data_IF_075921876265
#
_entry.id   IF_075921876265
#
_cell.length_a   1.000
_cell.length_b   1.000
_cell.length_c   1.000
_cell.angle_alpha   90.00
_cell.angle_beta   90.00
_cell.angle_gamma   90.00
#
_symmetry.space_group_name_H-M   'P 1'
#
loop_
_entity.id
_entity.type
_entity.pdbx_description
1 polymer ?
#
# COMPACT_ATOMS: atom_id res chain seq x y z
N UNK A 1 -1.53 -6.24 -16.23
CA UNK A 1 -2.23 -6.06 -14.61
C UNK A 1 -2.81 -7.52 -14.37
N UNK A 2 -2.21 -8.14 -13.09
CA UNK A 2 -2.62 -8.99 -12.86
C UNK A 2 -3.02 -9.27 -11.10
N UNK A 3 -3.30 -10.12 -11.03
CA UNK A 3 -3.36 -10.20 -9.10
C UNK A 3 -2.63 -11.62 -8.91
N UNK A 4 -1.27 -11.56 -8.36
CA UNK A 4 -0.72 -12.52 -7.86
C UNK A 4 -0.83 -12.88 -6.53
N UNK A 5 -1.23 -14.08 -5.78
CA UNK A 5 -1.93 -14.43 -4.15
C UNK A 5 -0.21 -15.26 -3.96
N UNK A 6 0.22 -14.89 -3.13
CA UNK A 6 1.50 -15.45 -2.70
C UNK A 6 1.13 -16.54 -1.13
N UNK A 7 0.54 -18.00 -1.59
CA UNK A 7 0.00 -18.58 -0.42
C UNK A 7 1.26 -19.68 0.46
N UNK A 8 0.93 -20.21 1.60
CA UNK A 8 1.60 -20.86 2.68
C UNK A 8 1.30 -20.83 3.84
N UNK A 9 1.73 -21.76 4.43
CA UNK A 9 1.46 -21.77 6.18
C UNK A 9 2.74 -20.69 6.85
N UNK A 10 1.58 -20.37 8.13
CA UNK A 10 2.20 -19.20 8.91
C UNK A 10 4.35 -20.33 9.38
N UNK A 11 4.94 -19.18 8.80
CA UNK A 11 6.60 -19.68 8.96
C UNK A 11 7.60 -19.68 7.08
N UNK A 12 5.89 -19.94 6.29
CA UNK A 12 7.11 -20.01 4.86
C UNK A 12 7.36 -19.21 4.49
N UNK A 13 8.19 -17.88 5.09
CA UNK A 13 8.59 -17.65 4.01
C UNK A 13 8.27 -16.22 3.46
N UNK A 14 6.43 -16.35 3.33
CA UNK A 14 6.11 -14.93 2.26
C UNK A 14 6.15 -13.71 2.71
N UNK A 15 6.29 -13.25 3.88
CA UNK A 15 6.17 -11.57 4.51
C UNK A 15 8.27 -11.50 4.14
N UNK A 16 8.67 -12.73 4.80
CA UNK A 16 9.96 -12.60 3.85
C UNK A 16 10.72 -12.65 2.25
N UNK A 17 9.89 -12.93 1.60
CA UNK A 17 10.10 -12.60 0.57
C UNK A 17 9.20 -11.24 0.09
N UNK A 18 7.98 -11.05 0.25
CA UNK A 18 7.75 -10.02 0.03
C UNK A 18 8.59 -8.29 0.27
N UNK A 19 9.26 -8.64 1.78
CA UNK A 19 9.98 -7.93 2.41
C UNK A 19 11.61 -7.33 1.38
N UNK A 20 11.67 -8.61 0.84
CA UNK A 20 13.22 -8.92 -0.52
C UNK A 20 12.24 -8.02 -1.51
N UNK A 21 11.04 -8.43 -1.98
CA UNK A 21 10.59 -7.53 -2.94
C UNK A 21 10.52 -5.93 -3.01
N UNK A 22 10.08 -5.74 -1.62
CA UNK A 22 9.72 -4.22 -1.57
C UNK A 22 11.21 -3.75 -0.85
N UNK A 23 12.41 -4.29 -0.66
CA UNK A 23 13.81 -3.52 -0.13
C UNK A 23 13.94 -3.41 1.01
N UNK A 24 13.13 -4.34 2.20
CA UNK A 24 13.26 -3.85 3.40
C UNK A 24 14.14 -4.61 3.75
N UNK A 25 14.58 -5.84 3.20
CA UNK A 25 15.87 -7.18 3.09
C UNK A 25 16.28 -7.08 2.08
N UNK A 26 17.14 -7.04 2.03
CA UNK A 26 18.10 -7.47 0.72
C UNK A 26 18.37 -9.35 0.75
N UNK A 27 18.19 -9.81 -0.71
CA UNK A 27 17.92 -11.50 -0.92
C UNK A 27 19.83 -11.68 -0.78
N UNK A 28 19.82 -12.69 -0.13
CA UNK A 28 21.45 -13.32 0.21
C UNK A 28 21.62 -13.78 -0.82
N UNK A 29 21.02 -14.36 -1.87
CA UNK A 29 20.91 -15.22 -3.51
C UNK A 29 19.89 -14.32 -4.27
N UNK A 30 20.07 -14.69 -5.90
CA UNK A 30 19.07 -14.08 -6.80
C UNK A 30 19.01 -12.18 -6.96
N UNK A 31 18.19 -12.23 -7.61
CA UNK A 31 18.10 -10.46 -7.59
C UNK A 31 16.41 -9.90 -8.31
N UNK A 32 15.71 -9.13 -7.86
CA UNK A 32 14.48 -8.74 -7.77
C UNK A 32 14.82 -7.99 -9.42
N UNK A 33 13.71 -7.79 -10.40
CA UNK A 33 13.18 -7.25 -11.37
C UNK A 33 12.33 -6.36 -11.10
N UNK A 34 11.94 -5.17 -11.53
CA UNK A 34 11.08 -4.22 -11.55
C UNK A 34 11.36 -3.22 -12.80
N UNK A 35 10.34 -3.91 -13.82
CA UNK A 35 10.28 -3.23 -15.41
C UNK A 35 11.45 -3.79 -16.27
N UNK A 36 12.28 -4.95 -15.77
CA UNK A 36 13.99 -4.90 -16.51
C UNK A 36 14.98 -4.56 -15.73
N UNK A 37 15.05 -3.80 -14.17
CA UNK A 37 15.63 -3.04 -13.87
C UNK A 37 15.71 -3.82 -12.58
N UNK A 38 17.38 -4.13 -12.35
CA UNK A 38 17.52 -4.90 -10.78
C UNK A 38 17.16 -4.00 -9.94
N UNK A 39 16.23 -3.69 -8.98
CA UNK A 39 15.83 -3.25 -8.00
C UNK A 39 16.50 -2.65 -7.00
N UNK A 40 17.52 -3.28 -6.53
CA UNK A 40 18.62 -3.27 -5.87
C UNK A 40 19.64 -2.00 -6.59
N UNK A 41 19.43 -2.15 -7.81
CA UNK A 41 20.56 -0.78 -8.16
C UNK A 41 19.62 0.98 -8.39
N UNK A 42 18.37 0.48 -8.45
CA UNK A 42 17.67 1.83 -8.31
C UNK A 42 17.63 2.41 -7.29
N UNK A 43 17.28 3.91 -7.67
CA UNK A 43 17.12 4.73 -6.27
C UNK A 43 15.92 4.20 -5.64
N UNK A 44 15.82 4.48 -4.15
CA UNK A 44 14.77 4.52 -3.24
C UNK A 44 13.07 5.22 -3.88
N UNK A 45 13.56 6.54 -4.36
CA UNK A 45 12.69 7.21 -4.96
C UNK A 45 11.94 6.88 -6.32
N UNK A 46 13.34 5.78 -7.14
CA UNK A 46 12.96 5.68 -8.73
C UNK A 46 11.71 4.61 -8.28
N UNK A 47 12.41 3.32 -7.16
CA UNK A 47 10.89 2.32 -6.97
C UNK A 47 10.12 2.78 -6.41
N UNK A 48 10.05 3.29 -5.58
CA UNK A 48 8.54 4.03 -5.15
C UNK A 48 8.03 4.98 -5.61
N UNK A 49 8.37 5.31 -7.38
CA UNK A 49 7.27 5.72 -8.63
C UNK A 49 6.89 4.13 -9.01
N UNK A 50 7.66 3.51 -9.35
CA UNK A 50 7.28 2.26 -9.97
C UNK A 50 6.06 1.17 -9.20
N UNK A 51 6.14 1.38 -7.66
CA UNK A 51 6.23 0.06 -6.48
C UNK A 51 5.26 0.97 -5.52
N UNK A 52 4.53 0.61 -5.30
CA UNK A 52 3.12 0.66 -3.50
C UNK A 52 3.30 -0.13 -2.81
N UNK A 53 3.17 -0.02 -1.59
CA UNK A 53 3.29 -1.21 -0.67
C UNK A 53 2.34 -1.01 0.53
N UNK A 54 1.53 -1.99 1.15
CA UNK A 54 1.24 -1.56 2.35
C UNK A 54 1.41 -2.75 3.11
N UNK A 55 2.28 -2.41 4.01
CA UNK A 55 2.73 -3.48 4.98
C UNK A 55 1.97 -4.24 6.09
N UNK A 56 2.38 -5.31 6.75
CA UNK A 56 1.62 -5.94 7.75
C UNK A 56 1.24 -4.69 9.20
N UNK A 57 2.05 -3.80 9.04
CA UNK A 57 2.02 -2.99 10.59
C UNK A 57 2.15 -1.61 10.22
N UNK A 58 1.24 -0.75 10.48
CA UNK A 58 1.53 0.64 10.29
C UNK A 58 1.08 1.17 11.54
N UNK A 59 1.66 1.67 12.85
CA UNK A 59 2.01 2.40 13.66
C UNK A 59 2.08 3.71 13.26
N UNK A 60 1.21 4.45 13.48
CA UNK A 60 0.91 5.60 13.74
C UNK A 60 0.40 6.51 15.00
N UNK A 61 1.40 6.86 15.19
CA UNK A 61 1.81 7.52 16.90
C UNK A 61 1.54 9.06 16.27
N UNK A 62 0.74 9.65 15.69
CA UNK A 62 0.63 10.66 15.02
C UNK A 62 -0.75 11.15 14.74
N UNK A 63 -0.77 12.66 15.62
CA UNK A 63 -2.16 13.01 15.19
C UNK A 63 -2.44 13.76 13.83
N UNK A 64 -2.13 13.00 12.87
CA UNK A 64 -2.58 13.21 11.89
C UNK A 64 -3.89 12.97 11.12
N UNK A 65 -4.75 14.15 10.41
CA UNK A 65 -5.65 13.81 9.79
C UNK A 65 -5.52 12.29 8.51
N UNK A 66 -6.72 12.20 8.18
CA UNK A 66 -6.93 11.07 6.78
C UNK A 66 -6.15 11.41 6.00
N UNK A 67 -6.32 12.84 5.56
CA UNK A 67 -5.93 13.49 4.28
C UNK A 67 -4.29 13.59 4.52
N UNK A 68 -4.05 14.21 5.73
CA UNK A 68 -2.46 13.97 5.77
C UNK A 68 -1.81 12.60 5.60
N UNK A 69 -2.58 11.79 5.82
CA UNK A 69 -1.95 10.46 5.91
C UNK A 69 -1.92 10.04 4.53
N UNK A 70 -2.94 10.40 3.77
CA UNK A 70 -3.18 9.69 2.38
C UNK A 70 -2.11 10.87 1.48
N UNK A 71 -1.99 11.67 1.93
CA UNK A 71 -0.77 12.82 1.09
C UNK A 71 0.59 12.36 1.34
N UNK A 72 1.11 11.89 2.72
CA UNK A 72 2.02 10.98 2.47
C UNK A 72 2.51 9.99 0.96
N UNK A 73 1.29 9.39 0.10
CA UNK A 73 1.64 8.78 -0.71
C UNK A 73 2.40 9.96 -2.02
N UNK A 74 2.12 10.90 -1.69
CA UNK A 74 2.65 11.85 -2.70
C UNK A 74 4.43 11.73 -2.56
N UNK A 75 4.64 11.73 -1.94
CA UNK A 75 5.91 12.08 -1.14
C UNK A 75 7.29 11.59 -2.28
N UNK A 76 6.85 10.22 -3.10
CA UNK A 76 8.15 10.07 -4.01
C UNK A 76 7.92 10.88 -5.62
N UNK A 77 7.00 11.43 -5.33
CA UNK A 77 7.00 12.36 -7.05
C UNK A 77 7.28 13.53 -6.25
N UNK A 78 7.80 14.62 -5.29
CA UNK A 78 8.13 15.16 -4.92
C UNK A 78 9.32 15.31 -5.10
N UNK A 79 9.54 16.91 -5.34
CA UNK A 79 11.20 17.16 -5.07
C UNK A 79 11.65 17.69 -3.59
N UNK A 80 12.93 17.42 -2.66
CA UNK A 80 13.29 18.36 -1.60
C UNK A 80 12.93 19.61 -1.25
N UNK A 81 11.98 20.11 -0.29
CA UNK A 81 10.95 21.20 0.25
C UNK A 81 10.25 21.29 -1.04
N UNK A 82 9.57 20.51 -1.60
CA UNK A 82 8.14 21.05 -2.59
C UNK A 82 7.59 20.79 -1.87
N UNK A 83 6.34 21.55 -1.81
CA UNK A 83 4.71 21.89 -1.12
C UNK A 83 3.72 21.17 -2.31
N UNK A 84 3.11 20.63 -1.15
CA UNK A 84 1.80 20.20 -2.24
C UNK A 84 0.75 21.26 -3.03
N UNK A 85 0.63 20.92 -3.96
CA UNK A 85 -0.09 21.40 -4.65
C UNK A 85 -1.66 20.96 -4.92
N UNK A 86 -2.37 21.66 -6.04
CA UNK A 86 -3.67 21.73 -5.49
C UNK A 86 -4.15 19.93 -6.58
N UNK A 87 -3.20 19.32 -7.90
CA UNK A 87 -2.76 18.26 -8.17
C UNK A 87 -3.04 17.27 -7.34
N UNK A 88 -2.07 17.03 -6.00
CA UNK A 88 -1.95 16.37 -4.99
C UNK A 88 -3.05 16.30 -4.27
N UNK A 89 -3.48 17.17 -3.89
CA UNK A 89 -4.75 17.17 -3.67
C UNK A 89 -6.24 16.73 -4.24
N UNK A 90 -6.16 16.34 -5.15
CA UNK A 90 -6.80 16.31 -6.56
C UNK A 90 -6.52 14.55 -6.39
N UNK A 91 -5.63 13.98 -6.48
CA UNK A 91 -5.59 12.67 -6.64
C UNK A 91 -5.52 12.42 -4.98
N UNK A 92 -5.73 12.57 -3.57
CA UNK A 92 -5.87 12.23 -2.57
C UNK A 92 -7.46 11.87 -2.20
N UNK A 93 -7.93 13.21 -2.94
CA UNK A 93 -9.80 13.16 -3.20
C UNK A 93 -10.33 11.93 -4.10
N UNK A 94 -9.89 11.44 -4.92
CA UNK A 94 -9.90 10.47 -5.88
C UNK A 94 -9.35 9.04 -4.94
N UNK A 95 -8.33 9.06 -4.35
CA UNK A 95 -7.54 7.84 -3.73
C UNK A 95 -9.15 7.59 -2.49
N UNK A 96 -9.03 8.38 -1.54
CA UNK A 96 -10.13 8.73 -0.69
C UNK A 96 -11.31 8.14 -1.33
N UNK A 97 -11.49 8.72 -2.23
CA UNK A 97 -13.09 8.55 -3.15
C UNK A 97 -13.39 6.95 -3.28
N UNK A 98 -12.06 6.34 -3.48
CA UNK A 98 -11.99 4.93 -4.62
C UNK A 98 -12.08 3.79 -3.05
N UNK A 99 -11.58 4.31 -1.71
CA UNK A 99 -11.76 3.44 -0.73
C UNK A 99 -12.96 4.09 0.30
N UNK A 100 -13.80 5.01 0.02
CA UNK A 100 -15.36 5.53 0.70
C UNK A 100 -14.71 5.87 2.11
N UNK A 101 -13.60 6.58 1.98
CA UNK A 101 -13.34 7.63 3.11
C UNK A 101 -13.27 8.95 2.99
N UNK A 102 -13.94 9.19 1.98
CA UNK A 102 -14.01 10.80 1.24
C UNK A 102 -14.51 11.50 2.70
N UNK A 103 -15.79 11.61 3.03
CA UNK A 103 -16.10 11.94 4.27
C UNK A 103 -15.27 11.80 5.77
N UNK A 104 -14.08 11.27 6.43
CA UNK A 104 -13.43 10.94 7.25
C UNK A 104 -12.47 12.30 6.62
N UNK A 105 -11.81 12.51 5.65
CA UNK A 105 -10.85 13.26 5.34
C UNK A 105 -10.21 14.43 6.22
N UNK A 106 -10.97 14.84 7.15
CA UNK A 106 -10.33 15.85 8.17
C UNK A 106 -10.45 15.38 9.91
N UNK A 107 -10.90 13.72 9.51
CA UNK A 107 -10.58 13.57 11.23
C UNK A 107 -9.08 12.86 11.22
N UNK A 108 -9.03 12.57 12.45
CA UNK A 108 -7.64 12.21 12.72
C UNK A 108 -7.72 10.68 12.85
N UNK A 109 -6.73 10.38 11.79
CA UNK A 109 -6.28 9.06 11.45
C UNK A 109 -6.61 7.73 13.28
N UNK A 110 -5.90 7.92 14.25
CA UNK A 110 -6.13 7.30 15.31
C UNK A 110 -7.43 7.27 15.99
N UNK A 111 -7.96 8.21 15.33
CA UNK A 111 -9.80 7.15 16.32
C UNK A 111 -10.85 6.71 15.16
N UNK A 112 -10.17 6.08 13.88
CA UNK A 112 -10.57 5.21 12.91
C UNK A 112 -10.25 4.03 14.09
N UNK A 113 -11.78 3.65 13.03
CA UNK A 113 -11.60 1.83 13.05
C UNK A 113 -10.42 0.87 12.60
N UNK A 114 -9.76 -0.21 13.23
CA UNK A 114 -8.57 -1.32 12.47
C UNK A 114 -9.54 -1.20 11.08
N UNK A 115 -10.07 -1.27 10.19
CA UNK A 115 -10.96 -1.56 8.98
C UNK A 115 -10.72 -0.20 8.39
N UNK A 116 -11.22 1.27 9.03
CA UNK A 116 -11.26 2.58 8.38
C UNK A 116 -9.42 2.22 8.17
N UNK A 117 -9.03 2.25 9.25
CA UNK A 117 -7.42 2.73 9.04
C UNK A 117 -6.57 2.04 7.90
N UNK A 118 -7.22 1.03 7.80
CA UNK A 118 -6.46 -0.10 6.44
C UNK A 118 -7.03 0.49 5.38
N UNK A 119 -8.46 0.83 5.45
CA UNK A 119 -8.58 1.70 3.69
C UNK A 119 -8.11 2.87 3.73
N UNK A 120 -7.82 3.52 4.53
CA UNK A 120 -7.24 4.97 4.48
C UNK A 120 -4.81 4.07 3.92
N UNK A 121 -4.93 3.40 4.58
CA UNK A 121 -3.36 3.30 4.10
C UNK A 121 -3.29 2.56 2.75
N UNK A 122 -4.35 2.24 2.00
CA UNK A 122 -4.29 1.71 0.70
C UNK A 122 -4.77 2.96 0.00
N UNK A 123 -5.77 3.76 0.57
CA UNK A 123 -6.02 4.98 0.08
C UNK A 123 -4.39 5.98 -0.11
N UNK A 124 -3.26 5.93 0.96
CA UNK A 124 -2.51 6.35 0.49
C UNK A 124 -1.50 5.93 -0.55
N UNK A 125 -1.41 4.38 -0.57
CA UNK A 125 -1.23 3.61 -1.51
C UNK A 125 -1.13 3.84 -3.16
N UNK A 126 -2.73 3.86 -2.86
CA UNK A 126 -3.36 4.12 -4.24
C UNK A 126 -2.76 5.66 -4.81
N UNK A 127 -2.77 6.97 -3.61
CA UNK A 127 -2.28 8.07 -4.21
C UNK A 127 -0.82 8.30 -4.44
N UNK A 128 -0.28 7.07 -4.42
CA UNK A 128 1.35 6.97 -5.09
C UNK A 128 0.97 7.15 -6.54
N UNK A 129 -0.06 6.26 -7.35
CA UNK A 129 0.07 6.37 -8.89
C UNK A 129 1.09 5.26 -9.17
N UNK A 130 1.02 4.53 -8.38
CA UNK A 130 2.15 3.29 -9.06
C UNK A 130 1.19 1.95 -9.76
N UNK A 131 2.36 1.39 -11.24
CA UNK A 131 1.69 0.24 -11.71
C UNK A 131 1.55 -0.98 -10.95
N UNK A 132 2.37 -1.17 -9.91
CA UNK A 132 2.50 -2.02 -9.09
C UNK A 132 2.47 -1.83 -7.51
N UNK A 133 1.43 -2.82 -6.72
CA UNK A 133 0.89 -2.78 -5.10
C UNK A 133 1.59 -3.82 -4.69
N UNK A 134 1.88 -3.67 -3.76
CA UNK A 134 2.22 -4.93 -2.95
C UNK A 134 1.58 -4.94 -1.75
N UNK A 135 0.39 -5.95 -1.55
CA UNK A 135 -0.26 -6.57 -0.10
C UNK A 135 0.20 -7.10 0.96
N UNK A 136 0.84 -6.72 2.02
CA UNK A 136 1.75 -8.11 2.74
C UNK A 136 0.80 -8.16 4.09
N UNK A 137 -0.62 -9.31 3.93
CA UNK A 137 -1.38 -9.75 4.92
C UNK A 137 -2.11 -8.74 4.80
N UNK A 138 -2.95 -7.84 3.84
CA UNK A 138 -3.71 -7.06 4.24
C UNK A 138 -4.91 -7.24 4.69
N UNK A 139 -5.60 -8.17 5.27
CA UNK A 139 -6.71 -8.96 5.62
C UNK A 139 -6.36 -8.89 7.13
N UNK A 140 -5.05 -8.94 7.81
CA UNK A 140 -4.82 -9.20 9.26
C UNK A 140 -5.35 -8.07 10.46
N UNK A 141 -6.14 -9.05 11.00
CA UNK A 141 -6.90 -7.86 12.01
C UNK A 141 -8.04 -7.91 11.84
N UNK A 142 -8.72 -7.76 10.60
CA UNK A 142 -10.30 -7.67 9.87
C UNK A 142 -10.87 -8.40 10.30
N UNK A 143 -12.43 -8.28 10.57
CA UNK A 143 -13.11 -9.22 10.15
C UNK A 143 -13.75 -9.53 9.22
N UNK A 144 -14.30 -10.64 8.39
CA UNK A 144 -14.47 -11.16 7.20
C UNK A 144 -15.45 -10.58 6.24
N UNK A 145 -16.12 -8.81 7.03
CA UNK A 145 -16.73 -8.52 6.12
C UNK A 145 -16.31 -6.95 5.33
N UNK A 146 -14.99 -6.80 6.21
CA UNK A 146 -14.21 -6.03 6.11
C UNK A 146 -12.82 -6.61 5.31
N UNK A 147 -12.43 -7.74 5.31
CA UNK A 147 -12.06 -8.00 4.26
C UNK A 147 -12.45 -8.47 3.39
N UNK A 148 -13.79 -9.37 2.92
CA UNK A 148 -14.20 -8.93 1.75
C UNK A 148 -14.28 -7.84 0.82
N UNK A 149 -14.89 -6.99 1.40
CA UNK A 149 -14.95 -5.13 0.77
C UNK A 149 -13.40 -4.79 0.32
N UNK A 150 -12.87 -5.45 1.21
CA UNK A 150 -10.96 -4.79 0.83
C UNK A 150 -10.38 -5.36 -0.55
N UNK A 151 -10.66 -7.17 -0.14
CA UNK A 151 -10.73 -7.31 -1.61
C UNK A 151 -11.09 -7.62 -3.03
N UNK A 152 -12.41 -7.22 -2.99
CA UNK A 152 -13.30 -6.46 -3.81
C UNK A 152 -12.84 -5.58 -4.24
N UNK A 153 -12.42 -4.59 -3.52
CA UNK A 153 -11.93 -3.13 -3.57
C UNK A 153 -10.71 -3.59 -4.78
N UNK A 154 -9.56 -4.00 -4.05
CA UNK A 154 -8.25 -5.14 -4.68
C UNK A 154 -8.28 -5.19 -5.83
N UNK A 155 -9.56 -6.20 -6.67
CA UNK A 155 -10.21 -6.50 -7.78
C UNK A 155 -10.39 -5.67 -8.77
N UNK A 156 -10.83 -4.66 -8.30
CA UNK A 156 -11.37 -3.27 -9.29
C UNK A 156 -10.24 -2.23 -9.14
N UNK A 157 -9.21 -2.49 -8.86
CA UNK A 157 -7.85 -1.94 -9.23
C UNK A 157 -7.42 -2.28 -10.37
N UNK A 158 -6.81 -1.07 -11.43
CA UNK A 158 -6.32 -0.99 -12.82
C UNK A 158 -4.69 -1.13 -12.58
N UNK A 159 -4.18 -2.28 -11.61
CA UNK A 159 -3.10 -2.22 -11.42
C UNK A 159 -2.39 -3.88 -11.02
N UNK A 160 -0.93 -4.05 -11.07
CA UNK A 160 -1.04 -5.21 -10.89
C UNK A 160 -0.45 -5.28 -9.55
N UNK A 161 -0.88 -6.31 -8.70
CA UNK A 161 -0.89 -6.32 -7.51
C UNK A 161 -0.67 -7.93 -7.01
N UNK A 162 0.19 -7.58 -5.92
CA UNK A 162 1.21 -9.08 -5.15
C UNK A 162 0.96 -8.71 -4.02
N UNK A 163 -0.17 -10.28 -3.27
CA UNK A 163 -0.65 -10.02 -2.17
C UNK A 163 0.25 -11.41 -1.14
N UNK A 164 0.66 -11.02 -0.14
CA UNK A 164 0.45 -12.34 0.86
C UNK A 164 -0.58 -12.49 1.49
N UNK A 165 -1.40 -13.66 0.97
CA UNK A 165 -2.52 -14.07 1.85
C UNK A 165 -2.28 -15.63 2.94
N UNK A 166 -3.01 -15.53 4.00
CA UNK A 166 -2.49 -16.58 4.86
C UNK A 166 -3.85 -17.16 5.25
N UNK A 167 -4.94 -16.79 4.84
CA UNK A 167 -6.18 -17.71 5.01
C UNK A 167 -7.08 -17.53 3.82
N UNK A 168 -7.20 -18.74 3.15
CA UNK A 168 -7.95 -19.51 2.25
C UNK A 168 -9.19 -19.08 2.04
N UNK A 169 -9.93 -19.01 3.02
CA UNK A 169 -11.20 -19.47 3.70
C UNK A 169 -12.12 -17.88 2.96
N UNK A 170 -11.75 -17.43 2.25
CA UNK A 170 -11.87 -15.53 1.72
C UNK A 170 -13.01 -16.01 0.61
#
# INVERSE_FOLDING_TARGET
KELVGIIGPNGSGKSTLLKCIYRILKPDAGAVYLDGEELHSMSVKSSARKMAVVAQHNYYNFDFTVREVVLMGRAPHKKTLERDNAKDYQIVDEALKTVQMETFADRTFSTLSGGEQQRVILARALAQQTPALILDEPTNHLDITHQIMLMELVKKLNVTVISAIHDLNI
#
